data_IF_212440915819
#
_entry.id   IF_212440915819
#
_cell.length_a   1.000
_cell.length_b   1.000
_cell.length_c   1.000
_cell.angle_alpha   90.00
_cell.angle_beta   90.00
_cell.angle_gamma   90.00
#
_symmetry.space_group_name_H-M   'P 1'
#
loop_
_entity.id
_entity.type
_entity.pdbx_description
1 polymer ?
#
# COMPACT_ATOMS: atom_id res chain seq x y z
N UNK A 1 -39.09 -9.47 -16.80
CA UNK A 1 -38.66 -9.49 -15.30
C UNK A 1 -37.54 -8.19 -15.62
N UNK A 2 -37.32 -7.13 -14.53
CA UNK A 2 -36.52 -6.29 -13.90
C UNK A 2 -35.25 -7.15 -13.78
N UNK A 3 -34.39 -6.23 -14.07
CA UNK A 3 -32.78 -6.95 -13.79
C UNK A 3 -32.44 -5.97 -12.40
N UNK A 4 -32.40 -6.52 -11.29
CA UNK A 4 -31.90 -5.84 -10.29
C UNK A 4 -30.43 -5.80 -10.42
N UNK A 5 -29.65 -4.72 -11.04
CA UNK A 5 -28.30 -4.53 -11.09
C UNK A 5 -27.80 -4.29 -9.40
N UNK A 6 -27.09 -4.91 -9.22
CA UNK A 6 -26.34 -4.76 -7.46
C UNK A 6 -25.76 -3.18 -7.71
N UNK A 7 -26.10 -2.52 -7.34
CA UNK A 7 -25.64 -0.98 -6.73
C UNK A 7 -24.59 -1.12 -6.25
N UNK A 8 -22.82 -1.42 -6.56
CA UNK A 8 -22.41 -1.58 -5.60
C UNK A 8 -21.79 -0.37 -4.62
N UNK A 9 -22.78 -0.29 -3.15
CA UNK A 9 -22.03 0.96 -2.26
C UNK A 9 -21.59 0.77 -2.10
N UNK A 10 -20.34 1.93 -2.86
CA UNK A 10 -18.97 2.79 -1.78
C UNK A 10 -19.18 2.89 -1.32
N UNK A 11 -18.41 2.47 -0.02
CA UNK A 11 -18.32 2.79 1.53
C UNK A 11 -17.70 4.21 1.47
N UNK A 12 -17.87 4.84 2.65
CA UNK A 12 -17.24 6.49 2.41
C UNK A 12 -15.97 6.08 3.38
N UNK A 13 -14.93 6.43 2.53
CA UNK A 13 -13.28 6.40 2.99
C UNK A 13 -13.42 7.10 4.21
N UNK A 14 -13.36 5.66 4.96
CA UNK A 14 -13.06 6.24 6.55
C UNK A 14 -11.29 6.48 6.38
N UNK A 15 -10.57 7.41 6.73
CA UNK A 15 -9.47 7.99 6.80
C UNK A 15 -7.78 6.59 6.15
N UNK A 16 -8.05 6.95 5.01
CA UNK A 16 -7.19 6.29 4.11
C UNK A 16 -5.91 6.02 5.14
N UNK A 17 -5.27 4.34 5.59
CA UNK A 17 -4.52 3.58 6.29
C UNK A 17 -3.08 4.27 5.42
N UNK A 18 -3.40 4.22 4.30
CA UNK A 18 -2.29 5.41 3.46
C UNK A 18 -2.00 6.83 3.64
N UNK A 19 -2.66 7.62 4.54
CA UNK A 19 -2.83 8.77 5.48
C UNK A 19 -2.18 9.10 6.72
N UNK A 20 -2.70 7.43 7.28
CA UNK A 20 -1.90 7.48 8.55
C UNK A 20 -0.36 6.62 9.18
N UNK A 21 -0.22 6.38 7.76
CA UNK A 21 0.75 5.81 7.58
C UNK A 21 1.86 7.21 6.95
N UNK A 22 1.53 8.23 6.09
CA UNK A 22 2.19 9.11 5.78
C UNK A 22 2.61 10.13 6.77
N UNK A 23 1.66 10.24 7.76
CA UNK A 23 1.60 11.05 8.83
C UNK A 23 2.58 10.96 10.06
N UNK A 24 2.28 9.19 10.01
CA UNK A 24 3.19 8.71 11.15
C UNK A 24 4.96 8.72 10.23
N UNK A 25 5.18 8.80 9.27
CA UNK A 25 6.34 8.23 9.17
C UNK A 25 6.68 10.45 9.02
N UNK A 26 5.94 10.95 8.69
CA UNK A 26 6.26 12.94 9.04
C UNK A 26 6.26 13.09 10.18
N UNK A 27 5.15 12.27 11.10
CA UNK A 27 5.62 12.88 12.73
C UNK A 27 6.85 12.50 13.09
N UNK A 28 7.54 11.16 12.86
CA UNK A 28 8.86 10.40 13.25
C UNK A 28 9.53 11.51 12.70
N UNK A 29 9.72 12.27 11.88
CA UNK A 29 11.12 13.01 11.19
C UNK A 29 10.90 14.10 11.69
N UNK A 30 9.38 14.53 12.22
CA UNK A 30 9.58 16.59 12.94
C UNK A 30 10.76 16.63 13.69
N UNK A 31 10.87 15.68 14.75
CA UNK A 31 11.76 15.89 15.82
C UNK A 31 13.09 16.18 15.54
N UNK A 32 13.16 15.40 14.10
CA UNK A 32 14.99 15.62 13.64
C UNK A 32 15.11 17.08 13.09
N UNK A 33 13.79 16.79 12.21
CA UNK A 33 14.13 18.07 11.49
C UNK A 33 14.13 19.58 12.23
N UNK A 34 13.74 19.60 13.50
CA UNK A 34 13.00 20.50 14.12
C UNK A 34 14.68 21.01 15.07
N UNK A 35 15.33 19.47 14.87
CA UNK A 35 16.43 19.68 16.26
C UNK A 35 17.61 20.58 14.58
N UNK A 36 17.77 19.73 13.59
CA UNK A 36 18.00 20.38 12.92
C UNK A 36 18.26 21.86 12.65
N UNK A 37 17.05 22.28 12.45
CA UNK A 37 16.60 24.06 12.75
C UNK A 37 17.20 24.88 14.03
N UNK A 38 16.90 24.12 15.23
CA UNK A 38 17.78 24.52 16.15
C UNK A 38 19.17 24.62 16.53
N UNK A 39 20.07 23.64 15.72
CA UNK A 39 21.18 23.45 15.98
C UNK A 39 21.69 24.80 14.80
N UNK A 40 20.85 24.78 13.55
CA UNK A 40 21.47 25.67 12.77
C UNK A 40 21.35 27.18 13.01
N UNK A 41 20.24 27.57 13.96
CA UNK A 41 19.68 28.86 14.29
C UNK A 41 20.66 29.11 15.34
N UNK A 42 21.18 28.45 16.39
CA UNK A 42 22.46 28.51 17.23
C UNK A 42 23.80 28.91 16.20
N UNK A 43 24.06 28.22 15.34
CA UNK A 43 25.24 27.92 14.68
C UNK A 43 25.70 29.60 14.09
N UNK A 44 26.81 30.41 14.34
CA UNK A 44 27.30 31.48 14.01
C UNK A 44 28.02 31.05 12.54
N UNK A 45 26.87 31.42 11.32
CA UNK A 45 27.49 30.93 9.82
C UNK A 45 26.35 32.15 8.62
N UNK A 46 26.89 31.58 7.48
CA UNK A 46 26.04 32.26 6.60
C UNK A 46 24.85 31.97 6.17
N UNK A 47 23.79 32.78 6.30
CA UNK A 47 22.27 32.32 6.24
C UNK A 47 21.97 31.35 5.29
N UNK A 48 22.56 31.80 4.01
CA UNK A 48 21.79 30.82 2.42
C UNK A 48 22.50 29.73 2.81
N UNK A 49 23.75 29.08 3.17
CA UNK A 49 24.19 27.97 3.33
C UNK A 49 23.21 26.91 4.49
N UNK A 50 22.62 27.83 5.17
CA UNK A 50 22.08 27.02 6.68
C UNK A 50 20.19 26.91 5.98
N UNK A 51 19.66 27.51 5.24
CA UNK A 51 18.20 27.55 4.59
C UNK A 51 18.86 26.36 3.29
N UNK A 52 19.78 26.19 2.61
CA UNK A 52 19.74 25.18 1.39
C UNK A 52 19.97 24.02 1.92
N UNK A 53 20.97 24.01 3.56
CA UNK A 53 20.91 22.49 4.07
C UNK A 53 19.48 22.06 4.51
N UNK A 54 18.74 22.47 5.34
CA UNK A 54 17.38 22.79 5.97
C UNK A 54 16.72 22.39 4.43
N UNK A 55 16.64 23.06 3.52
CA UNK A 55 15.74 22.97 2.51
C UNK A 55 16.27 21.17 2.22
N UNK A 56 17.37 20.47 1.62
CA UNK A 56 17.59 19.21 1.54
C UNK A 56 17.49 18.33 2.39
N UNK A 57 17.17 18.93 3.70
CA UNK A 57 17.05 17.35 4.23
C UNK A 57 15.59 17.68 4.65
N UNK A 58 14.68 18.48 4.42
CA UNK A 58 13.32 18.49 4.23
C UNK A 58 12.71 17.62 2.87
N UNK A 59 13.45 17.93 1.89
CA UNK A 59 13.51 17.28 0.63
C UNK A 59 13.54 16.18 1.21
N UNK A 60 14.22 15.45 1.20
CA UNK A 60 14.99 14.36 1.59
C UNK A 60 13.85 13.48 1.96
N UNK A 61 13.49 13.96 3.54
CA UNK A 61 12.29 13.34 4.45
C UNK A 61 11.10 13.20 3.61
N UNK A 62 10.82 14.38 2.80
CA UNK A 62 9.43 14.47 1.85
C UNK A 62 9.57 13.15 1.15
N UNK A 63 10.63 13.11 0.21
CA UNK A 63 10.97 12.02 -0.77
C UNK A 63 10.79 10.78 -0.06
N UNK A 64 11.05 10.40 1.11
CA UNK A 64 11.99 9.02 1.79
C UNK A 64 10.37 9.07 2.29
N UNK A 65 9.20 9.62 2.78
CA UNK A 65 8.23 9.61 3.19
C UNK A 65 6.98 8.93 1.97
N UNK A 66 7.23 9.68 1.06
CA UNK A 66 6.58 9.26 0.12
C UNK A 66 7.00 7.86 -0.53
N UNK A 67 8.44 7.21 -0.94
CA UNK A 67 8.82 6.28 -1.17
C UNK A 67 8.07 5.29 -0.26
N UNK A 68 8.39 5.24 0.83
CA UNK A 68 7.90 4.55 1.89
C UNK A 68 5.93 4.36 2.13
N UNK A 69 5.18 5.15 1.67
CA UNK A 69 4.00 5.25 1.77
C UNK A 69 3.69 4.39 0.16
N UNK A 70 4.49 4.32 -0.99
CA UNK A 70 4.56 3.92 -2.34
C UNK A 70 4.53 2.42 -1.61
N UNK A 71 5.49 1.74 -1.10
CA UNK A 71 5.90 0.09 -0.84
C UNK A 71 4.78 -0.30 0.32
N UNK A 72 4.31 0.42 1.10
CA UNK A 72 3.03 -0.01 1.80
C UNK A 72 1.66 0.11 1.02
N UNK A 73 1.47 0.63 0.24
CA UNK A 73 0.18 0.99 -0.20
C UNK A 73 0.08 0.37 -1.51
N UNK A 74 1.24 -0.08 -2.81
CA UNK A 74 0.57 -1.03 -3.89
C UNK A 74 0.51 -2.56 -3.44
N UNK A 75 0.84 -3.09 -2.42
CA UNK A 75 0.23 -4.47 -2.08
C UNK A 75 -1.12 -4.71 -1.55
N UNK A 76 -1.88 -3.76 -0.93
CA UNK A 76 -2.83 -3.63 -0.84
C UNK A 76 -3.36 -3.52 -1.54
N UNK A 77 -3.48 -3.32 -2.46
CA UNK A 77 -4.27 -2.83 -3.62
C UNK A 77 -4.52 -3.78 -4.35
N UNK A 78 -3.09 -4.54 -4.91
CA UNK A 78 -3.34 -5.71 -5.71
C UNK A 78 -3.70 -6.60 -4.59
N UNK A 79 -3.94 -6.86 -3.63
CA UNK A 79 -4.92 -7.78 -2.86
C UNK A 79 -6.21 -7.47 -2.48
N UNK A 80 -6.93 -6.38 -3.20
CA UNK A 80 -8.12 -5.97 -3.35
C UNK A 80 -8.19 -6.43 -4.35
N UNK A 81 -7.65 -6.48 -5.36
CA UNK A 81 -7.98 -6.46 -6.97
C UNK A 81 -7.81 -8.16 -7.18
N UNK A 82 -7.26 -8.75 -6.87
CA UNK A 82 -7.06 -10.07 -6.80
C UNK A 82 -8.30 -11.01 -6.30
N UNK A 83 -8.48 -10.06 -4.63
CA UNK A 83 -9.64 -10.75 -3.62
C UNK A 83 -11.37 -10.20 -4.57
N UNK A 84 -11.32 -9.03 -5.53
CA UNK A 84 -12.59 -9.06 -5.80
C UNK A 84 -12.55 -9.66 -7.27
N UNK A 85 -11.46 -10.06 -8.22
CA UNK A 85 -10.99 -11.44 -9.17
C UNK A 85 -11.99 -13.05 -8.56
N UNK A 86 -11.62 -13.02 -7.36
CA UNK A 86 -12.03 -14.23 -6.95
C UNK A 86 -13.41 -13.93 -6.45
N UNK A 87 -14.11 -12.70 -5.97
CA UNK A 87 -15.67 -12.34 -5.83
C UNK A 87 -16.36 -13.00 -7.19
N UNK A 88 -15.61 -12.77 -8.22
CA UNK A 88 -16.29 -12.51 -9.42
C UNK A 88 -15.88 -13.59 -10.10
N UNK A 89 -15.26 -14.59 -9.40
CA UNK A 89 -14.85 -15.99 -10.38
C UNK A 89 -13.65 -16.36 -11.24
N UNK A 90 -13.32 -15.02 -11.50
CA UNK A 90 -12.12 -14.76 -12.39
C UNK A 90 -11.03 -15.33 -11.65
N UNK A 91 -10.71 -16.63 -11.38
CA UNK A 91 -9.54 -17.50 -11.07
C UNK A 91 -8.10 -17.52 -11.75
N UNK A 92 -8.26 -17.11 -12.66
CA UNK A 92 -6.60 -16.83 -13.50
C UNK A 92 -5.55 -15.57 -13.08
N UNK A 93 -6.29 -14.59 -12.38
CA UNK A 93 -5.20 -13.42 -11.53
C UNK A 93 -4.56 -14.28 -10.46
N UNK A 94 -3.41 -14.13 -10.54
CA UNK A 94 -2.16 -14.46 -9.52
C UNK A 94 -1.43 -13.14 -9.31
N UNK A 95 -1.22 -12.93 -7.82
CA UNK A 95 0.27 -12.12 -7.75
C UNK A 95 1.43 -12.35 -8.11
N UNK A 96 2.00 -11.78 -8.59
CA UNK A 96 3.17 -12.01 -9.14
C UNK A 96 4.34 -11.74 -8.22
N UNK A 97 4.28 -10.83 -7.27
CA UNK A 97 5.06 -10.05 -6.19
C UNK A 97 5.13 -11.24 -5.07
N UNK A 98 4.88 -12.19 -4.59
CA UNK A 98 4.73 -12.89 -3.81
C UNK A 98 6.49 -13.06 -3.64
N UNK A 99 7.27 -12.43 -3.09
CA UNK A 99 8.63 -12.62 -2.20
C UNK A 99 8.23 -12.92 -1.30
N UNK A 100 8.98 -14.00 -1.00
CA UNK A 100 8.41 -14.87 0.59
C UNK A 100 9.32 -14.82 1.90
N UNK A 101 10.40 -13.70 1.85
CA UNK A 101 10.62 -13.16 2.93
C UNK A 101 9.79 -12.11 3.56
N UNK A 102 8.72 -11.61 2.80
CA UNK A 102 8.15 -10.52 3.54
C UNK A 102 6.76 -10.94 3.88
N UNK A 103 5.90 -10.28 5.00
CA UNK A 103 4.45 -10.88 5.42
C UNK A 103 3.65 -10.26 4.54
N UNK A 104 3.72 -9.08 3.43
CA UNK A 104 2.85 -9.31 2.71
C UNK A 104 2.91 -10.16 1.32
N UNK A 105 3.87 -10.46 1.16
CA UNK A 105 4.29 -11.81 0.07
C UNK A 105 3.12 -13.26 0.55
N UNK A 106 3.77 -13.87 2.05
CA UNK A 106 3.08 -14.80 2.61
C UNK A 106 1.84 -14.58 2.10
N UNK A 107 0.91 -13.34 2.42
CA UNK A 107 -0.25 -13.43 2.19
C UNK A 107 -0.76 -13.60 0.58
N UNK A 108 0.00 -12.86 -0.12
CA UNK A 108 0.06 -13.38 -1.46
C UNK A 108 0.17 -14.67 -1.81
N UNK A 109 0.67 -15.07 -0.96
CA UNK A 109 0.67 -16.67 -1.65
C UNK A 109 -0.72 -17.33 -1.26
N UNK A 110 -0.58 -17.42 -0.19
CA UNK A 110 -2.98 -17.64 0.32
C UNK A 110 -3.19 -17.53 -0.24
N UNK A 111 -3.13 -16.24 -0.98
CA UNK A 111 -4.63 -16.26 -2.44
C UNK A 111 -4.23 -16.82 -3.32
N UNK A 112 -3.75 -16.77 -3.71
CA UNK A 112 -3.17 -17.29 -4.56
C UNK A 112 -3.28 -19.22 -4.66
N UNK A 113 -3.36 -19.82 -3.68
CA UNK A 113 -3.47 -20.76 -3.05
C UNK A 113 -5.10 -21.09 -3.37
N UNK A 114 -5.46 -20.10 -2.58
CA UNK A 114 -6.86 -20.11 -2.69
C UNK A 114 -7.64 -19.96 -4.01
N UNK A 115 -7.15 -19.40 -4.78
CA UNK A 115 -7.69 -19.02 -5.87
C UNK A 115 -7.35 -20.13 -6.65
N UNK A 116 -5.95 -21.31 -6.70
CA UNK A 116 -6.06 -22.74 -7.07
C UNK A 116 -6.99 -23.51 -6.95
N UNK A 117 -7.52 -23.39 -5.72
CA UNK A 117 -8.15 -24.55 -4.78
C UNK A 117 -10.03 -23.95 -5.05
N UNK A 118 -9.93 -22.93 -5.44
CA UNK A 118 -11.42 -22.82 -5.93
C UNK A 118 -11.69 -22.73 -7.04
N UNK A 119 -10.68 -22.31 -8.09
CA UNK A 119 -10.85 -23.40 -9.58
C UNK A 119 -10.50 -24.99 -9.42
N UNK A 120 -10.09 -25.60 -9.23
CA UNK A 120 -10.43 -27.43 -9.30
C UNK A 120 -11.51 -27.40 -8.71
N UNK A 121 -12.19 -26.72 -7.58
CA UNK A 121 -13.26 -27.38 -6.88
C UNK A 121 -14.50 -27.05 -8.43
N UNK A 122 -14.05 -25.68 -8.91
CA UNK A 122 -15.02 -25.43 -9.94
C UNK A 122 -15.17 -26.64 -11.31
N UNK A 123 -13.95 -26.90 -11.41
CA UNK A 123 -13.78 -28.14 -12.51
C UNK A 123 -14.41 -29.11 -12.34
N UNK A 124 -14.30 -29.72 -11.20
CA UNK A 124 -14.27 -30.92 -10.44
C UNK A 124 -16.31 -31.09 -10.53
N UNK A 125 -16.98 -29.64 -10.26
CA UNK A 125 -18.57 -29.36 -10.46
C UNK A 125 -18.69 -29.64 -12.03
N UNK A 126 -18.07 -29.32 -12.86
CA UNK A 126 -18.28 -29.56 -14.28
C UNK A 126 -17.96 -30.76 -14.99
N UNK A 127 -16.83 -31.43 -14.42
CA UNK A 127 -16.52 -32.69 -14.90
C UNK A 127 -17.45 -33.59 -14.40
N UNK A 128 -18.64 -33.71 -13.30
CA UNK A 128 -19.30 -34.49 -13.03
C UNK A 128 -20.69 -34.40 -13.54
N UNK A 129 -21.35 -32.92 -14.26
CA UNK A 129 -22.33 -32.33 -14.96
C UNK A 129 -22.46 -32.74 -16.25
N UNK A 130 -21.42 -33.29 -16.68
CA UNK A 130 -21.28 -33.66 -18.21
C UNK A 130 -21.08 -34.97 -18.06
#
# INVERSE_FOLDING_TARGET
MPTVSPSIRRKPRRFNHESRLLIGALVVAVPAVSALGIVLFRASGEPSGKLLLFGIVLLGTLALAVNLRQRAVYPLRTMANLLEALREGDYSLRGSNSRRDDAIGEVIIEINTLSQTLREQRLAVEEKSA
#
